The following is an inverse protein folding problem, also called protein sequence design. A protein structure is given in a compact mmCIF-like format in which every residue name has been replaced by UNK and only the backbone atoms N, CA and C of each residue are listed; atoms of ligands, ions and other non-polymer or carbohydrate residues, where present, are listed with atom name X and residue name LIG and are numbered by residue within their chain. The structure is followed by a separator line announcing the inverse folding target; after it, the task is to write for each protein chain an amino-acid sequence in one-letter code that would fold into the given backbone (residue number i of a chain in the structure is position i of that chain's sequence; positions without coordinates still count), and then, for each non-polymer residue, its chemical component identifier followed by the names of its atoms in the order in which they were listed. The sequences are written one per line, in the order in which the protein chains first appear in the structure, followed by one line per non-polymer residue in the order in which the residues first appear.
data_IF_456984322005
#
_entry.id   IF_456984322005
#
_cell.length_a   1.000
_cell.length_b   1.000
_cell.length_c   1.000
_cell.angle_alpha   90.00
_cell.angle_beta   90.00
_cell.angle_gamma   90.00
#
_symmetry.space_group_name_H-M   'P 1'
#
loop_
_entity.id
_entity.type
_entity.pdbx_description
1 polymer ?
#
# COMPACT_ATOMS: atom_id res chain seq x y z
N UNK A 1 17.84 4.69 9.97
CA UNK A 1 16.48 5.06 8.91
C UNK A 1 15.23 5.68 9.74
N UNK A 2 14.80 6.32 8.86
CA UNK A 2 13.63 6.91 9.51
C UNK A 2 12.51 5.79 10.04
N UNK A 3 12.22 5.45 10.80
CA UNK A 3 10.96 4.85 11.64
C UNK A 3 9.53 4.48 10.64
N UNK A 4 9.40 3.41 10.38
CA UNK A 4 7.96 3.19 9.44
C UNK A 4 6.79 3.34 10.04
N UNK A 5 5.63 4.11 9.55
CA UNK A 5 4.94 4.61 10.03
C UNK A 5 4.18 4.20 9.57
N UNK A 6 3.10 3.52 10.92
CA UNK A 6 1.95 2.68 10.21
C UNK A 6 0.63 3.16 10.80
N UNK A 7 -0.13 3.89 9.91
CA UNK A 7 -1.68 4.04 10.28
C UNK A 7 -2.75 2.14 10.37
N UNK A 8 -4.13 2.58 11.52
CA UNK A 8 -4.96 1.80 11.26
C UNK A 8 -6.01 2.78 11.17
N UNK A 9 -6.81 1.74 9.69
CA UNK A 9 -8.07 1.99 9.71
C UNK A 9 -9.13 0.82 9.61
N UNK A 10 -10.49 0.94 10.26
CA UNK A 10 -11.16 0.17 10.95
C UNK A 10 -11.11 -1.31 10.82
N UNK A 11 -9.94 -1.71 11.64
CA UNK A 11 -9.92 -3.52 12.35
C UNK A 11 -10.55 -3.30 13.03
N UNK A 12 -10.74 -4.75 13.33
CA UNK A 12 -11.28 -5.33 14.72
C UNK A 12 -10.45 -5.16 15.85
N UNK A 13 -10.56 -4.98 16.87
CA UNK A 13 -9.58 -4.47 18.62
C UNK A 13 -8.81 -5.50 18.44
N UNK A 14 -8.92 -6.98 18.21
CA UNK A 14 -7.95 -7.80 18.64
C UNK A 14 -6.63 -7.66 17.41
N UNK A 15 -6.89 -6.87 16.44
CA UNK A 15 -6.09 -6.85 15.54
C UNK A 15 -5.55 -5.83 15.43
N UNK A 16 -6.11 -4.40 16.19
CA UNK A 16 -5.29 -3.04 16.54
C UNK A 16 -4.45 -3.31 17.81
N UNK A 17 -4.55 -4.30 18.66
CA UNK A 17 -3.86 -4.75 19.67
C UNK A 17 -3.06 -5.93 19.74
N UNK A 18 -2.87 -6.51 18.43
CA UNK A 18 -1.87 -7.38 18.03
C UNK A 18 -1.16 -6.65 17.57
N UNK A 19 -1.71 -5.65 16.43
CA UNK A 19 -0.35 -4.51 15.87
C UNK A 19 0.46 -4.01 16.49
N UNK A 20 -0.56 -3.64 17.80
CA UNK A 20 0.33 -2.40 18.97
C UNK A 20 1.37 -3.12 19.51
N UNK A 21 1.22 -4.68 20.05
CA UNK A 21 2.00 -4.99 20.92
C UNK A 21 2.88 -5.70 20.03
N UNK A 22 3.11 -5.92 18.05
CA UNK A 22 4.12 -5.81 17.73
C UNK A 22 4.90 -5.01 17.44
N UNK A 23 4.77 -3.60 18.05
CA UNK A 23 5.26 -2.65 17.69
C UNK A 23 6.23 -1.88 18.72
N UNK A 24 5.73 -2.36 20.22
CA UNK A 24 6.02 -1.57 21.35
C UNK A 24 7.54 -1.92 21.55
N UNK A 25 7.85 -2.98 20.92
CA UNK A 25 9.44 -3.02 21.58
C UNK A 25 10.52 -3.30 20.23
N UNK A 26 9.72 -2.41 19.72
CA UNK A 26 10.24 -2.40 17.35
C UNK A 26 10.76 -0.77 17.45
N UNK A 27 11.90 -0.20 17.00
CA UNK A 27 12.85 1.02 16.96
C UNK A 27 12.51 1.54 15.63
N UNK A 28 12.14 0.42 14.71
CA UNK A 28 12.07 1.32 13.27
C UNK A 28 10.41 0.77 13.18
N UNK A 29 9.53 1.01 13.87
CA UNK A 29 8.19 1.02 13.54
C UNK A 29 7.65 1.28 14.75
N UNK A 30 6.51 2.64 13.92
CA UNK A 30 5.87 3.52 14.69
C UNK A 30 4.25 3.24 14.39
N UNK A 31 2.99 3.34 15.24
CA UNK A 31 1.56 3.87 14.92
C UNK A 31 1.38 5.30 15.21
N UNK A 32 1.57 5.87 13.81
CA UNK A 32 1.32 7.28 13.96
C UNK A 32 -0.39 7.65 13.92
N UNK A 33 -1.07 6.93 14.18
CA UNK A 33 -2.92 7.06 14.12
C UNK A 33 -4.13 5.96 13.78
N UNK A 34 -4.82 6.44 14.18
CA UNK A 34 -6.06 5.39 13.64
C UNK A 34 -7.55 5.88 12.84
N UNK A 35 -7.57 5.43 12.04
CA UNK A 35 -9.08 6.06 11.48
C UNK A 35 -10.12 5.09 11.46
N UNK A 36 -11.38 6.23 11.80
CA UNK A 36 -12.37 5.24 11.78
C UNK A 36 -13.10 5.02 10.54
N UNK A 37 -12.89 5.92 9.07
CA UNK A 37 -13.95 5.16 8.42
C UNK A 37 -12.67 5.50 7.57
N UNK A 38 -12.89 5.27 5.80
CA UNK A 38 -12.10 5.30 4.56
C UNK A 38 -11.66 6.81 4.50
N UNK A 39 -12.47 7.65 4.37
CA UNK A 39 -12.38 9.42 3.91
C UNK A 39 -11.32 9.69 5.17
N UNK A 40 -11.33 9.78 6.55
CA UNK A 40 -10.21 9.95 7.28
C UNK A 40 -8.83 9.14 7.11
N UNK A 41 -9.25 7.77 7.00
CA UNK A 41 -8.09 6.91 6.30
C UNK A 41 -7.15 7.82 5.39
N UNK A 42 -7.70 7.92 4.42
CA UNK A 42 -6.93 8.49 2.88
C UNK A 42 -6.26 9.99 3.09
N UNK A 43 -7.18 10.85 3.92
CA UNK A 43 -6.60 12.23 4.79
C UNK A 43 -5.60 12.04 5.58
N UNK A 44 -5.55 10.97 6.41
CA UNK A 44 -4.75 10.85 7.53
C UNK A 44 -2.97 10.30 6.80
N UNK A 45 -3.60 9.14 5.87
CA UNK A 45 -2.42 8.43 5.08
C UNK A 45 -1.41 9.71 4.28
N UNK A 46 -1.91 10.58 3.89
CA UNK A 46 -1.05 12.07 3.41
C UNK A 46 -0.72 12.84 4.67
N UNK A 47 -1.26 13.29 5.65
CA UNK A 47 -0.76 13.94 6.25
C UNK A 47 0.17 13.43 7.84
N UNK A 48 -0.48 11.89 8.22
CA UNK A 48 0.76 11.49 8.88
C UNK A 48 1.95 10.77 7.92
N UNK A 49 1.80 10.78 6.82
CA UNK A 49 3.12 10.58 5.74
C UNK A 49 2.93 8.84 6.35
N UNK A 50 2.17 8.41 6.04
CA UNK A 50 2.06 6.73 6.72
C UNK A 50 2.71 6.09 5.20
N UNK A 51 3.91 4.89 5.83
CA UNK A 51 4.29 4.26 5.27
C UNK A 51 3.54 3.05 4.86
N UNK A 52 2.56 2.55 6.07
CA UNK A 52 2.12 1.61 5.81
C UNK A 52 0.29 1.75 5.84
N UNK A 53 -0.04 1.17 6.05
CA UNK A 53 -1.76 1.10 5.86
C UNK A 53 -2.36 -0.50 6.44
N UNK A 54 -3.18 -0.36 7.51
CA UNK A 54 -2.95 -1.99 7.97
C UNK A 54 -5.07 -1.50 7.97
N UNK A 55 -5.71 -2.88 6.92
CA UNK A 55 -7.02 -2.26 6.97
C UNK A 55 -8.12 -3.71 6.62
N UNK A 56 -9.00 -3.63 7.18
CA UNK A 56 -9.71 -5.63 7.40
C UNK A 56 -9.50 -6.07 5.81
N UNK A 57 -9.31 -7.16 5.72
CA UNK A 57 -9.42 -7.80 4.68
C UNK A 57 -11.03 -8.25 3.73
N UNK A 58 -11.27 -7.64 2.88
CA UNK A 58 -12.89 -8.28 2.15
C UNK A 58 -12.64 -9.90 2.07
N UNK A 59 -13.85 -10.27 1.82
CA UNK A 59 -13.75 -11.49 1.37
C UNK A 59 -13.51 -12.30 -0.24
N UNK A 60 -12.73 -11.03 -0.77
CA UNK A 60 -12.35 -11.42 -2.15
C UNK A 60 -11.15 -10.01 -2.46
N UNK A 61 -10.10 -10.29 -2.54
CA UNK A 61 -9.28 -9.05 -3.42
C UNK A 61 -9.24 -7.52 -2.77
N UNK A 62 -8.69 -6.51 -4.04
CA UNK A 62 -8.27 -5.48 -3.04
C UNK A 62 -8.97 -4.50 -2.26
N UNK A 63 -9.53 -4.44 -1.06
CA UNK A 63 -10.19 -3.34 0.31
C UNK A 63 -10.47 -2.01 -1.07
N UNK A 64 -11.69 -1.83 -0.56
CA UNK A 64 -12.54 -0.61 -1.99
C UNK A 64 -11.36 0.87 -1.33
N UNK A 65 -10.78 1.06 -0.12
CA UNK A 65 -9.91 2.00 0.71
C UNK A 65 -8.69 1.89 -0.57
N UNK A 66 -8.02 0.79 -0.82
CA UNK A 66 -6.66 0.39 -1.15
C UNK A 66 -6.46 0.79 -2.78
N UNK A 67 -7.33 1.07 -3.55
CA UNK A 67 -6.91 1.38 -4.89
C UNK A 67 -7.00 2.72 -4.52
N UNK A 68 -7.75 3.67 -4.01
CA UNK A 68 -7.12 5.27 -3.85
C UNK A 68 -6.29 5.51 -2.77
N UNK A 69 -6.08 5.04 -2.12
CA UNK A 69 -4.54 5.07 -1.41
C UNK A 69 -3.42 4.89 -2.07
N UNK A 70 -3.47 3.68 -3.22
CA UNK A 70 -2.26 3.29 -3.95
C UNK A 70 -2.14 4.04 -4.83
N UNK A 71 -3.44 4.48 -5.49
CA UNK A 71 -3.40 5.96 -6.59
C UNK A 71 -2.88 6.93 -6.32
N UNK A 72 -3.67 7.89 -5.04
CA UNK A 72 -3.01 9.25 -4.18
C UNK A 72 -1.32 8.81 -3.76
N UNK A 73 -1.06 8.02 -3.21
CA UNK A 73 0.06 7.41 -2.55
C UNK A 73 1.02 6.51 -2.86
N UNK A 74 1.71 6.41 -4.50
CA UNK A 74 2.53 5.05 -4.86
C UNK A 74 3.48 4.43 -3.70
N UNK A 75 3.50 5.14 -2.72
CA UNK A 75 4.94 4.89 -2.76
C UNK A 75 4.73 3.96 -0.86
N UNK A 76 2.79 4.17 -0.73
CA UNK A 76 2.51 3.08 0.16
C UNK A 76 2.12 2.05 0.17
N UNK A 77 2.20 1.02 1.43
CA UNK A 77 1.70 -0.57 1.40
C UNK A 77 0.63 -0.79 2.10
N UNK A 78 -0.35 -1.22 1.24
CA UNK A 78 -1.44 -1.78 1.84
C UNK A 78 -1.80 -2.85 2.52
N UNK A 79 -1.98 -3.37 4.04
CA UNK A 79 -1.77 -4.75 4.53
C UNK A 79 -3.33 -5.07 4.60
N UNK A 80 -4.33 -5.56 4.07
CA UNK A 80 -5.24 -6.36 4.33
C UNK A 80 -5.07 -7.65 5.49
N UNK A 81 -5.63 -7.66 6.66
CA UNK A 81 -5.47 -8.20 7.55
C UNK A 81 -7.04 -9.37 7.71
N UNK A 82 -7.32 -10.24 7.91
CA UNK A 82 -8.29 -11.03 7.90
C UNK A 82 -8.88 -11.05 9.53
N UNK A 83 -9.57 -11.79 10.02
CA UNK A 83 -10.00 -12.10 11.22
C UNK A 83 -9.30 -13.53 11.69
N UNK A 84 -8.68 -14.36 10.21
CA UNK A 84 -7.63 -15.37 11.21
C UNK A 84 -6.57 -15.28 11.48
N UNK A 85 -6.19 -14.13 11.14
CA UNK A 85 -4.83 -14.04 11.42
C UNK A 85 -3.92 -14.10 10.06
N UNK A 86 -4.49 -14.47 9.31
CA UNK A 86 -3.50 -14.02 7.31
C UNK A 86 -3.63 -12.44 7.37
N UNK A 87 -3.22 -11.98 6.19
CA UNK A 87 -2.43 -11.07 5.84
C UNK A 87 -2.06 -11.16 4.32
N UNK A 88 -2.82 -9.86 3.14
CA UNK A 88 -2.75 -9.73 2.17
C UNK A 88 -2.35 -8.02 2.04
N UNK A 89 -0.50 -8.46 1.17
CA UNK A 89 -0.01 -7.30 1.31
C UNK A 89 0.13 -6.49 -0.58
N UNK A 90 -0.41 -5.17 -0.70
CA UNK A 90 -0.75 -4.18 -1.59
C UNK A 90 0.37 -3.52 -1.87
N UNK A 91 1.06 -3.41 -3.44
CA UNK A 91 1.58 -2.10 -3.26
C UNK A 91 2.38 -1.75 -4.81
N UNK A 92 2.25 -0.39 -4.82
CA UNK A 92 2.62 0.01 -7.01
C UNK A 92 3.89 -0.35 -6.33
N UNK A 93 4.59 -1.45 -7.90
CA UNK A 93 5.95 -0.82 -7.84
C UNK A 93 6.23 -0.80 -9.76
N UNK A 94 7.23 0.05 -9.66
CA UNK A 94 7.56 0.14 -11.39
C UNK A 94 8.28 -0.86 -11.63
N UNK A 95 7.77 -1.69 -13.16
CA UNK A 95 8.34 -2.56 -13.28
C UNK A 95 9.33 -1.55 -14.62
N UNK A 96 10.13 -1.68 -14.29
CA UNK A 96 11.46 -1.39 -15.63
C UNK A 96 11.41 -2.36 -16.82
N UNK A 97 11.20 -1.94 -17.82
CA UNK A 97 11.08 -2.36 -19.23
C UNK A 97 12.35 -1.90 -19.94
N UNK A 98 13.43 -1.98 -19.85
CA UNK A 98 14.91 -1.78 -20.67
C UNK A 98 14.33 -1.51 -22.14
N UNK A 99 14.43 -0.99 -23.19
CA UNK A 99 13.93 -0.49 -24.33
C UNK A 99 15.58 -0.32 -25.45
N UNK A 100 15.93 -0.84 -25.91
CA UNK A 100 17.13 -0.33 -26.83
C UNK A 100 16.62 0.50 -28.56
N UNK A 101 16.98 1.05 -28.93
CA UNK A 101 16.61 1.66 -29.63
C UNK A 101 17.92 2.66 -31.03
N UNK A 102 18.12 2.87 -31.42
CA UNK A 102 19.30 3.45 -32.75
C UNK A 102 18.29 4.59 -33.46
N UNK A 103 17.39 4.70 -33.69
CA UNK A 103 16.94 5.48 -34.81
C UNK A 103 15.35 6.06 -34.16
N UNK A 104 14.95 7.16 -34.53
CA UNK A 104 14.32 7.76 -34.14
C UNK A 104 12.36 7.11 -34.40
N UNK A 105 12.50 5.80 -35.41
CA UNK A 105 11.42 5.17 -36.06
C UNK A 105 11.32 4.39 -34.67
N UNK A 106 12.27 3.45 -34.02
CA UNK A 106 12.43 2.66 -33.12
C UNK A 106 11.85 2.87 -31.77
N UNK A 107 12.22 4.14 -31.46
CA UNK A 107 11.88 5.11 -30.41
C UNK A 107 10.35 5.02 -30.43
N UNK A 108 9.74 5.67 -31.21
CA UNK A 108 8.32 5.82 -31.59
C UNK A 108 7.82 4.65 -31.83
N UNK A 109 8.36 3.49 -31.72
CA UNK A 109 7.42 1.85 -31.71
C UNK A 109 7.88 2.01 -30.45
N UNK A 110 8.75 1.94 -29.53
CA UNK A 110 9.12 1.78 -28.36
C UNK A 110 7.87 2.77 -27.21
N UNK A 111 7.78 3.58 -27.02
CA UNK A 111 6.41 4.85 -27.00
C UNK A 111 5.09 4.09 -26.93
N UNK A 112 4.63 3.39 -28.18
CA UNK A 112 3.30 3.06 -28.79
C UNK A 112 3.70 1.73 -28.17
N UNK A 113 4.37 0.98 -27.30
CA UNK A 113 4.78 -0.59 -27.24
C UNK A 113 3.76 -0.36 -25.40
N UNK A 114 2.31 -1.17 -25.79
CA UNK A 114 1.51 -1.01 -24.46
C UNK A 114 2.27 -2.43 -23.39
N UNK A 115 2.25 -2.64 -22.44
CA UNK A 115 3.06 -3.63 -21.70
C UNK A 115 1.89 -5.16 -22.02
N UNK A 116 2.07 -5.76 -22.88
CA UNK A 116 1.86 -6.98 -22.92
C UNK A 116 2.58 -8.24 -22.21
N UNK A 117 2.88 -7.84 -21.20
CA UNK A 117 3.37 -8.78 -19.91
C UNK A 117 1.93 -9.77 -19.31
N UNK A 118 0.86 -9.74 -19.46
CA UNK A 118 -0.01 -10.53 -18.89
C UNK A 118 -0.85 -11.46 -20.06
N UNK A 119 -0.10 -12.07 -20.78
CA UNK A 119 -0.19 -13.14 -21.72
C UNK A 119 0.20 -14.66 -21.17
#
# INVERSE_FOLDING_TARGET
MPAIRILLGGVATTVRDAVLRAVEEQTDLEVVGVAASPWELLRAAGVLAADVVVVPAPAGGLPGVATHLLDQYPGIRVLAVSAAGTAVSYRLRPQPVEVAWATPAELAAAIRADDEAER
#
